data_IF_441447617129
#
_entry.id   IF_441447617129
#
_cell.length_a   1.000
_cell.length_b   1.000
_cell.length_c   1.000
_cell.angle_alpha   90.00
_cell.angle_beta   90.00
_cell.angle_gamma   90.00
#
_symmetry.space_group_name_H-M   'P 1'
#
loop_
_entity.id
_entity.type
_entity.pdbx_description
1 polymer ?
#
# COMPACT_ATOMS: atom_id res chain seq x y z
N UNK A 1 -23.35 -10.64 10.41
CA UNK A 1 -23.07 -9.54 10.70
C UNK A 1 -21.94 -9.56 10.54
N UNK A 2 -21.77 -9.81 10.47
CA UNK A 2 -20.31 -9.41 10.58
C UNK A 2 -19.41 -9.34 9.92
N UNK A 3 -19.83 -9.42 8.69
CA UNK A 3 -18.62 -9.37 8.33
C UNK A 3 -17.69 -7.76 8.25
N UNK A 4 -18.70 -6.80 8.27
CA UNK A 4 -17.70 -5.39 8.95
C UNK A 4 -16.82 -5.87 9.96
N UNK A 5 -17.30 -6.82 11.22
CA UNK A 5 -15.91 -7.27 12.33
C UNK A 5 -15.08 -7.69 12.02
N UNK A 6 -15.26 -9.09 11.06
CA UNK A 6 -14.10 -9.66 10.56
C UNK A 6 -13.12 -8.80 9.65
N UNK A 7 -13.78 -7.69 9.27
CA UNK A 7 -12.62 -6.93 8.44
C UNK A 7 -12.30 -5.73 9.19
N UNK A 8 -13.25 -5.70 10.35
CA UNK A 8 -12.14 -4.83 10.99
C UNK A 8 -10.87 -5.18 12.11
N UNK A 9 -11.08 -6.99 12.50
CA UNK A 9 -10.39 -7.60 12.80
C UNK A 9 -9.00 -7.91 12.01
N UNK A 10 -9.43 -8.46 10.65
CA UNK A 10 -8.26 -8.29 10.05
C UNK A 10 -7.47 -7.45 9.89
N UNK A 11 -8.21 -6.01 9.80
CA UNK A 11 -7.17 -4.64 9.37
C UNK A 11 -6.50 -4.66 10.82
N UNK A 12 -6.97 -4.97 11.89
CA UNK A 12 -5.82 -4.63 13.22
C UNK A 12 -4.65 -5.69 13.35
N UNK A 13 -5.37 -6.70 13.06
CA UNK A 13 -4.24 -7.81 13.23
C UNK A 13 -3.28 -7.84 12.42
N UNK A 14 -3.55 -7.14 11.18
CA UNK A 14 -2.99 -6.85 9.92
C UNK A 14 -2.04 -5.93 10.30
N UNK A 15 -2.05 -4.60 10.88
CA UNK A 15 -1.53 -3.82 11.26
C UNK A 15 0.18 -4.24 12.14
N UNK A 16 -0.57 -4.88 13.16
CA UNK A 16 0.23 -5.50 14.18
C UNK A 16 1.03 -6.53 13.28
N UNK A 17 0.88 -7.36 12.76
CA UNK A 17 1.87 -8.12 11.97
C UNK A 17 2.47 -7.40 11.03
N UNK A 18 2.36 -6.14 10.29
CA UNK A 18 3.33 -5.08 9.58
C UNK A 18 4.30 -4.49 11.14
N UNK A 19 3.75 -3.94 11.87
CA UNK A 19 4.52 -3.77 12.80
C UNK A 19 5.65 -4.31 13.02
N UNK A 20 5.19 -5.36 13.81
CA UNK A 20 6.45 -6.93 14.26
C UNK A 20 7.14 -6.78 13.03
N UNK A 21 7.46 -6.99 12.00
CA UNK A 21 7.54 -7.57 11.00
C UNK A 21 8.45 -6.40 10.36
N UNK A 22 8.30 -5.30 10.80
CA UNK A 22 9.19 -3.90 10.35
C UNK A 22 10.12 -3.75 11.56
N UNK A 23 9.53 -3.92 12.96
CA UNK A 23 10.47 -3.65 14.20
C UNK A 23 11.87 -4.99 14.30
N UNK A 24 11.06 -6.08 13.62
CA UNK A 24 12.26 -7.34 13.69
C UNK A 24 13.15 -7.14 12.50
N UNK A 25 12.92 -6.57 11.55
CA UNK A 25 13.87 -6.66 10.14
C UNK A 25 15.32 -5.91 10.36
N UNK A 26 16.32 -6.71 9.99
CA UNK A 26 17.36 -5.72 10.19
C UNK A 26 17.39 -4.12 9.18
N UNK A 27 17.99 -3.39 9.87
CA UNK A 27 18.04 -2.20 9.07
C UNK A 27 18.88 -2.39 7.59
N UNK A 28 19.30 -3.16 7.49
CA UNK A 28 19.93 -3.48 5.92
C UNK A 28 18.58 -3.49 4.98
N UNK A 29 17.53 -4.18 5.54
CA UNK A 29 17.10 -4.86 4.58
C UNK A 29 15.51 -3.54 4.34
N UNK A 30 15.57 -2.56 5.46
CA UNK A 30 14.04 -1.80 5.33
C UNK A 30 14.19 -1.11 4.03
N UNK A 31 15.34 -0.81 3.23
CA UNK A 31 14.97 -0.61 1.58
C UNK A 31 14.31 -1.82 0.85
N UNK A 32 14.74 -2.74 0.68
CA UNK A 32 14.31 -3.28 -0.23
C UNK A 32 12.85 -3.82 0.20
N UNK A 33 12.59 -4.13 1.59
CA UNK A 33 11.17 -4.26 2.37
C UNK A 33 10.18 -2.75 1.98
N UNK A 34 10.86 -2.00 1.68
CA UNK A 34 10.00 -0.40 1.54
C UNK A 34 10.00 -0.40 -0.09
N UNK A 35 10.69 -0.98 -1.31
CA UNK A 35 10.56 -0.98 -2.51
C UNK A 35 9.32 -2.35 -2.42
N UNK A 36 9.34 -3.01 -1.90
CA UNK A 36 8.05 -4.33 -1.93
C UNK A 36 6.86 -3.43 -1.82
N UNK A 37 6.83 -2.88 -0.48
CA UNK A 37 5.57 -2.57 0.15
C UNK A 37 5.12 -1.11 -1.05
N UNK A 38 5.93 -0.68 -1.78
CA UNK A 38 5.65 -0.10 -3.08
C UNK A 38 4.99 -0.65 -4.27
N UNK A 39 5.20 -1.86 -4.53
CA UNK A 39 4.89 -2.49 -5.61
C UNK A 39 3.74 -2.97 -5.30
N UNK A 40 3.09 -3.39 -4.04
CA UNK A 40 1.88 -3.24 -3.54
C UNK A 40 1.27 -2.23 -3.75
N UNK A 41 1.36 -1.11 -3.83
CA UNK A 41 0.60 0.47 -4.14
C UNK A 41 0.72 0.32 -5.40
N UNK A 42 0.73 -0.60 -6.25
CA UNK A 42 0.44 -0.75 -7.71
C UNK A 42 -0.73 -1.69 -7.82
N UNK A 43 -0.45 -2.57 -7.02
CA UNK A 43 -1.74 -3.18 -7.06
C UNK A 43 -3.36 -2.06 -6.39
N UNK A 44 -2.86 -1.52 -5.57
CA UNK A 44 -4.03 -0.77 -4.80
C UNK A 44 -4.66 0.43 -6.23
N UNK A 45 -3.38 0.47 -7.32
CA UNK A 45 -4.23 1.76 -8.00
C UNK A 45 -4.63 1.07 -8.95
N UNK A 46 -4.89 -0.33 -9.34
CA UNK A 46 -5.50 -0.90 -10.51
C UNK A 46 -7.36 -1.22 -9.50
N UNK A 47 -6.83 -1.64 -7.87
CA UNK A 47 -8.39 -1.61 -7.57
C UNK A 47 -8.87 -0.43 -7.17
N UNK A 48 -8.36 0.57 -7.28
CA UNK A 48 -9.03 2.27 -6.86
C UNK A 48 -9.69 2.33 -8.50
N UNK A 49 -9.18 2.22 -9.89
CA UNK A 49 -9.47 2.36 -10.79
C UNK A 49 -10.71 1.56 -11.31
N UNK A 50 -10.91 0.32 -10.72
CA UNK A 50 -12.03 -0.43 -10.77
C UNK A 50 -13.16 -0.17 -9.82
N UNK A 51 -12.73 -0.07 -9.08
CA UNK A 51 -13.48 0.85 -8.11
C UNK A 51 -14.60 2.26 -8.11
N UNK A 52 -13.67 2.65 -8.90
CA UNK A 52 -14.22 4.38 -9.86
C UNK A 52 -15.24 4.19 -10.83
N UNK A 53 -14.48 3.30 -12.01
CA UNK A 53 -15.61 2.52 -12.79
C UNK A 53 -16.72 1.75 -12.50
N UNK A 54 -16.91 1.43 -11.24
CA UNK A 54 -17.83 0.18 -10.99
C UNK A 54 -18.88 0.97 -9.89
N UNK A 55 -18.97 2.21 -9.59
CA UNK A 55 -19.07 2.70 -8.65
C UNK A 55 -19.98 4.03 -9.05
N UNK A 56 -21.29 4.02 -9.15
CA UNK A 56 -22.53 5.16 -9.04
C UNK A 56 -22.32 6.08 -8.03
N UNK A 57 -21.44 5.83 -6.75
CA UNK A 57 -21.74 6.27 -5.37
C UNK A 57 -20.61 7.22 -5.65
N UNK A 58 -21.50 8.63 -5.32
CA UNK A 58 -20.05 9.74 -5.24
C UNK A 58 -19.28 9.32 -3.84
N UNK A 59 -19.52 9.37 -3.05
CA UNK A 59 -18.56 8.89 -2.08
C UNK A 59 -17.86 8.02 -2.11
N UNK A 60 -18.08 7.10 -2.51
CA UNK A 60 -16.98 5.76 -3.20
C UNK A 60 -15.89 6.24 -4.27
N UNK A 61 -16.80 7.29 -5.28
CA UNK A 61 -15.78 7.72 -6.61
C UNK A 61 -14.91 8.55 -5.98
N UNK A 62 -15.45 9.56 -4.93
CA UNK A 62 -14.14 10.28 -4.41
C UNK A 62 -13.35 10.15 -3.24
N UNK A 63 -13.60 8.92 -2.65
CA UNK A 63 -12.62 7.91 -1.77
C UNK A 63 -12.15 7.02 -2.84
N UNK A 64 -12.51 6.60 -4.23
CA UNK A 64 -11.50 5.71 -4.46
C UNK A 64 -10.58 6.55 -5.25
N UNK A 65 -10.64 7.83 -5.92
CA UNK A 65 -9.81 9.06 -6.82
C UNK A 65 -9.23 9.40 -5.71
N UNK A 66 -8.98 9.35 -4.27
CA UNK A 66 -8.18 9.78 -3.33
C UNK A 66 -7.04 9.25 -2.91
N UNK A 67 -7.55 7.68 -3.40
CA UNK A 67 -6.89 6.15 -2.97
C UNK A 67 -6.04 6.64 -4.38
N UNK A 68 -6.37 6.79 -5.45
CA UNK A 68 -5.71 6.76 -6.76
C UNK A 68 -4.22 7.42 -6.32
N UNK A 69 -4.65 8.65 -6.39
CA UNK A 69 -3.66 9.86 -6.08
C UNK A 69 -2.75 9.86 -5.25
N UNK A 70 -3.15 9.47 -3.60
CA UNK A 70 -1.88 8.54 -3.42
C UNK A 70 -1.05 7.49 -3.37
N UNK A 71 -1.76 6.23 -3.90
CA UNK A 71 -1.21 5.55 -4.32
C UNK A 71 0.06 5.94 -5.27
N UNK A 72 -0.61 6.45 -6.56
CA UNK A 72 0.81 6.80 -7.41
C UNK A 72 1.44 7.74 -6.98
N UNK A 73 1.19 8.75 -5.73
CA UNK A 73 2.31 9.40 -5.22
C UNK A 73 3.37 8.35 -4.88
N UNK A 74 2.41 7.22 -4.14
CA UNK A 74 3.74 6.59 -3.01
C UNK A 74 4.11 5.40 -4.35
N UNK A 75 4.01 5.03 -5.26
CA UNK A 75 4.42 4.60 -6.09
C UNK A 75 5.77 4.94 -7.00
N UNK A 76 5.63 6.37 -7.25
CA UNK A 76 6.46 7.16 -7.94
C UNK A 76 7.42 7.51 -6.88
N UNK A 77 7.25 7.75 -5.82
CA UNK A 77 8.21 8.53 -4.54
C UNK A 77 9.03 6.51 -4.46
N UNK A 78 8.47 5.21 -4.29
CA UNK A 78 9.12 4.38 -4.42
C UNK A 78 10.15 3.78 -4.93
N UNK A 79 9.62 4.20 -6.59
CA UNK A 79 10.38 4.05 -7.68
C UNK A 79 11.61 5.05 -7.39
N UNK A 80 11.38 6.06 -7.12
CA UNK A 80 13.34 6.97 -6.51
C UNK A 80 13.78 6.06 -5.74
N UNK A 81 13.17 5.57 -4.46
CA UNK A 81 13.87 4.75 -3.06
C UNK A 81 14.59 3.88 -4.07
N UNK A 82 13.63 2.81 -4.72
CA UNK A 82 14.25 1.74 -5.50
C UNK A 82 15.57 1.94 -6.26
N UNK A 83 15.32 3.08 -6.91
CA UNK A 83 16.69 3.18 -8.11
C UNK A 83 17.94 3.81 -6.85
N UNK A 84 17.97 4.66 -5.71
CA UNK A 84 19.03 4.32 -4.65
C UNK A 84 19.27 3.66 -4.11
N UNK A 85 18.50 2.43 -3.49
CA UNK A 85 18.79 1.19 -3.02
C UNK A 85 19.74 0.21 -4.22
N UNK A 86 19.34 0.08 -5.16
CA UNK A 86 20.16 -0.43 -6.60
C UNK A 86 21.64 0.44 -6.52
N UNK A 87 21.84 1.49 -5.87
CA UNK A 87 23.13 1.91 -6.02
C UNK A 87 23.70 1.35 -4.83
N UNK A 88 23.59 1.32 -4.09
CA UNK A 88 23.78 0.56 -2.61
C UNK A 88 24.31 -0.75 -2.80
N UNK A 89 24.19 -1.14 -4.17
CA UNK A 89 24.19 -2.97 -3.58
C UNK A 89 25.35 -2.85 -4.96
N UNK A 90 25.71 -1.47 -5.77
CA UNK A 90 26.77 -2.03 -6.66
C UNK A 90 28.32 -1.65 -6.28
#
# INVERSE_FOLDING_TARGET
>A
MNNEIYLIIVFVMAMMLGYELIKKIPPTLHTPLMSGTNAISGIVIIGSILVITSSNSLLIIILGFASLLLSSINVFGGFIVTDRMLEMFK
#
